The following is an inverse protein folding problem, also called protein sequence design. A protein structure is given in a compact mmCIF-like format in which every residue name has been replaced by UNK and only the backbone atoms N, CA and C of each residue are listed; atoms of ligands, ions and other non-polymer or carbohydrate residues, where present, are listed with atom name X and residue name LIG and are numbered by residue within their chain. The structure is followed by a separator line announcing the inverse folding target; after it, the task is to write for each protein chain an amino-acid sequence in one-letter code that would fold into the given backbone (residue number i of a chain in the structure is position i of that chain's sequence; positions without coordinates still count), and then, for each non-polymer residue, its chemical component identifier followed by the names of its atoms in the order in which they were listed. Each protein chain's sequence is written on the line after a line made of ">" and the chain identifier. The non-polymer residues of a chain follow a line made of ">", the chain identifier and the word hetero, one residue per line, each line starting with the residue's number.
data_IF_622212415786
#
_entry.id   IF_622212415786
#
_cell.length_a   1.000
_cell.length_b   1.000
_cell.length_c   1.000
_cell.angle_alpha   90.00
_cell.angle_beta   90.00
_cell.angle_gamma   90.00
#
_symmetry.space_group_name_H-M   'P 1'
#
loop_
_entity.id
_entity.type
_entity.pdbx_description
1 polymer ?
#
# COMPACT_ATOMS: atom_id res chain seq x y z
N UNK A 1 9.23 -21.43 22.15
CA UNK A 1 7.98 -21.85 21.21
C UNK A 1 7.86 -20.22 20.45
N UNK A 2 8.56 -20.46 19.60
CA UNK A 2 8.49 -19.47 18.09
C UNK A 2 7.30 -19.46 17.51
N UNK A 3 6.27 -18.72 17.82
CA UNK A 3 5.26 -18.88 16.79
C UNK A 3 5.01 -18.12 15.40
N UNK A 4 5.78 -18.90 14.78
CA UNK A 4 5.81 -18.33 13.29
C UNK A 4 4.03 -18.21 13.20
N UNK A 5 3.44 -17.60 12.83
CA UNK A 5 2.24 -17.18 12.46
C UNK A 5 2.21 -17.92 10.76
N UNK A 6 1.15 -19.49 10.99
CA UNK A 6 0.75 -19.75 9.79
C UNK A 6 0.09 -18.79 9.04
N UNK A 7 0.88 -18.71 8.06
CA UNK A 7 0.05 -17.81 6.73
C UNK A 7 -0.87 -18.82 5.72
N UNK A 8 -2.32 -18.77 6.33
CA UNK A 8 -3.31 -19.26 5.53
C UNK A 8 -3.67 -19.65 4.45
N UNK A 9 -2.98 -20.78 3.48
CA UNK A 9 -3.14 -20.94 2.26
C UNK A 9 -4.41 -20.47 1.34
N UNK A 10 -4.95 -19.11 1.30
CA UNK A 10 -5.47 -18.26 0.36
C UNK A 10 -5.03 -17.19 -0.46
N UNK A 11 -4.33 -17.52 -1.45
CA UNK A 11 -3.41 -16.63 -1.50
C UNK A 11 -3.80 -15.83 -2.67
N UNK A 12 -5.29 -15.82 -2.65
CA UNK A 12 -5.48 -14.61 -3.59
C UNK A 12 -5.65 -13.48 -3.20
N UNK A 13 -4.48 -12.17 -3.88
CA UNK A 13 -4.04 -10.84 -3.55
C UNK A 13 -4.63 -10.71 -5.10
N UNK A 14 -5.48 -9.06 -4.85
CA UNK A 14 -6.28 -8.03 -5.77
C UNK A 14 -4.42 -7.91 -6.91
N UNK A 15 -5.21 -8.27 -8.00
CA UNK A 15 -3.96 -7.98 -9.07
C UNK A 15 -3.59 -6.50 -9.24
N UNK A 16 -1.97 -6.16 -9.63
CA UNK A 16 -2.03 -4.62 -9.90
C UNK A 16 -2.63 -4.02 -11.07
N UNK A 17 -2.93 -4.82 -11.63
CA UNK A 17 -4.08 -4.44 -12.91
C UNK A 17 -5.79 -3.64 -12.65
N UNK A 18 -5.87 -4.38 -11.36
CA UNK A 18 -7.47 -4.22 -11.16
C UNK A 18 -7.18 -2.85 -9.85
N UNK A 19 -5.96 -2.86 -9.22
CA UNK A 19 -5.85 -1.46 -8.20
C UNK A 19 -5.58 -0.74 -8.96
N UNK A 20 -5.18 -0.52 -9.92
CA UNK A 20 -5.19 0.68 -10.65
C UNK A 20 -6.17 1.31 -11.86
N UNK A 21 -7.48 0.57 -11.48
CA UNK A 21 -8.64 1.28 -12.46
C UNK A 21 -8.78 1.88 -11.77
N UNK A 22 -9.81 2.88 -12.35
CA UNK A 22 -10.18 4.30 -11.42
C UNK A 22 -11.73 3.72 -10.87
N UNK A 23 -12.50 2.92 -11.23
CA UNK A 23 -13.65 2.00 -11.02
C UNK A 23 -13.89 1.60 -9.73
N UNK A 24 -12.25 0.76 -9.51
CA UNK A 24 -12.31 0.01 -8.28
C UNK A 24 -11.40 1.00 -6.97
N UNK A 25 -10.98 1.94 -7.32
CA UNK A 25 -10.68 3.27 -6.46
C UNK A 25 -11.94 3.95 -6.44
N UNK A 26 -12.52 3.93 -6.75
CA UNK A 26 -13.88 5.02 -6.71
C UNK A 26 -14.96 3.65 -5.52
N UNK A 27 -14.97 2.62 -5.61
CA UNK A 27 -15.66 1.56 -5.09
C UNK A 27 -14.76 1.76 -3.51
N UNK A 28 -13.37 1.51 -3.37
CA UNK A 28 -12.92 1.38 -2.35
C UNK A 28 -13.35 2.95 -1.57
N UNK A 29 -13.14 4.10 -1.94
CA UNK A 29 -13.32 5.03 -1.53
C UNK A 29 -14.58 5.36 -0.96
N UNK A 30 -15.76 5.05 -1.61
CA UNK A 30 -17.15 4.78 -1.03
C UNK A 30 -17.35 3.35 -0.03
N UNK A 31 -16.50 2.94 -0.07
CA UNK A 31 -16.65 1.25 0.67
C UNK A 31 -17.76 0.69 -0.20
N UNK A 32 -18.18 0.85 -1.30
CA UNK A 32 -19.09 -0.03 -1.86
C UNK A 32 -18.23 -1.70 -1.91
N UNK A 33 -18.28 -2.33 -0.96
CA UNK A 33 -17.79 -3.98 -1.37
C UNK A 33 -18.61 -4.91 -2.33
N UNK A 34 -20.11 -4.37 -2.53
CA UNK A 34 -20.71 -5.17 -3.39
C UNK A 34 -20.37 -4.93 -4.53
N UNK A 35 -19.87 -3.83 -5.09
CA UNK A 35 -19.24 -3.13 -6.43
C UNK A 35 -17.42 -4.04 -6.55
N UNK A 36 -16.80 -3.82 -5.14
CA UNK A 36 -15.40 -4.55 -5.04
C UNK A 36 -15.34 -5.97 -5.69
N UNK A 37 -16.38 -6.94 -4.66
CA UNK A 37 -16.30 -7.51 -5.12
C UNK A 37 -16.60 -8.28 -6.57
N UNK A 38 -17.62 -7.48 -7.29
CA UNK A 38 -18.22 -7.84 -8.03
C UNK A 38 -16.72 -7.97 -9.72
N UNK A 39 -16.16 -6.41 -8.93
CA UNK A 39 -14.89 -5.94 -9.83
C UNK A 39 -13.66 -7.53 -9.83
N UNK A 40 -13.57 -7.94 -8.91
CA UNK A 40 -12.85 -9.13 -8.79
C UNK A 40 -12.76 -9.97 -8.95
N UNK A 41 -14.40 -10.48 -9.22
CA UNK A 41 -15.01 -11.50 -9.97
C UNK A 41 -14.43 -10.95 -11.44
N UNK A 42 -14.98 -10.12 -11.96
CA UNK A 42 -14.69 -9.75 -13.31
C UNK A 42 -13.53 -9.73 -13.91
N UNK A 43 -12.49 -8.72 -13.34
CA UNK A 43 -10.97 -8.74 -13.54
C UNK A 43 -10.28 -9.94 -13.20
N UNK A 44 -10.07 -10.30 -12.25
CA UNK A 44 -9.24 -11.04 -11.51
C UNK A 44 -9.64 -12.82 -11.99
N UNK A 45 -10.82 -12.70 -11.99
CA UNK A 45 -11.72 -14.00 -12.52
C UNK A 45 -11.31 -14.91 -10.56
N UNK A 46 -12.06 -14.02 -9.71
CA UNK A 46 -11.68 -14.38 -8.56
C UNK A 46 -13.41 -15.37 -8.03
N UNK A 47 -13.31 -16.33 -7.61
CA UNK A 47 -14.33 -16.79 -6.89
C UNK A 47 -14.76 -16.07 -5.88
N UNK A 48 -16.41 -16.34 -5.22
CA UNK A 48 -16.48 -15.81 -4.04
C UNK A 48 -15.74 -16.13 -2.80
N UNK A 49 -15.74 -17.73 -3.00
CA UNK A 49 -14.67 -18.74 -2.24
C UNK A 49 -13.61 -18.15 -2.00
N UNK A 50 -12.91 -17.56 -3.35
CA UNK A 50 -11.38 -17.39 -3.04
C UNK A 50 -11.66 -15.98 -2.61
N UNK A 51 -12.08 -14.96 -2.64
CA UNK A 51 -12.51 -13.98 -2.04
C UNK A 51 -12.75 -13.84 -0.91
N UNK A 52 -13.49 -14.83 -0.06
CA UNK A 52 -13.67 -15.05 1.44
C UNK A 52 -12.42 -15.54 1.95
N UNK A 53 -11.81 -16.89 1.57
CA UNK A 53 -11.07 -17.59 2.48
C UNK A 53 -9.56 -17.19 2.81
N UNK A 54 -9.03 -15.95 2.35
CA UNK A 54 -8.11 -15.26 3.52
C UNK A 54 -8.79 -14.38 4.23
N UNK A 55 -9.72 -14.32 4.51
CA UNK A 55 -10.23 -13.10 5.24
C UNK A 55 -11.02 -13.49 6.39
N UNK A 56 -10.55 -13.62 7.58
CA UNK A 56 -11.14 -13.64 8.87
C UNK A 56 -12.43 -13.06 9.18
N UNK A 57 -13.60 -13.76 9.33
CA UNK A 57 -14.74 -12.60 10.01
C UNK A 57 -15.48 -13.02 8.24
N UNK A 58 -15.26 -13.10 6.98
CA UNK A 58 -16.09 -13.00 6.13
C UNK A 58 -15.74 -14.89 5.18
N UNK A 59 -17.62 -14.81 5.09
CA UNK A 59 -18.02 -16.48 4.20
C UNK A 59 -17.94 -15.91 3.11
N UNK A 60 -18.17 -17.51 2.41
CA UNK A 60 -18.58 -16.94 0.87
C UNK A 60 -20.08 -16.96 0.64
N UNK A 61 -21.07 -17.04 1.32
CA UNK A 61 -22.23 -16.58 1.67
C UNK A 61 -22.70 -15.30 1.91
N UNK A 62 -21.66 -14.53 3.01
CA UNK A 62 -21.69 -13.44 3.47
C UNK A 62 -21.60 -12.35 1.92
N UNK A 63 -20.30 -12.91 1.36
CA UNK A 63 -19.68 -12.25 0.33
C UNK A 63 -20.56 -12.20 -0.73
N UNK A 64 -21.92 -13.44 -1.36
CA UNK A 64 -22.73 -13.75 -2.02
C UNK A 64 -23.75 -12.80 -1.68
N UNK A 65 -24.27 -12.67 -0.50
CA UNK A 65 -25.15 -11.60 0.31
C UNK A 65 -24.72 -10.03 -0.08
N UNK A 66 -23.66 -9.48 0.02
CA UNK A 66 -23.12 -8.11 -0.35
C UNK A 66 -23.24 -8.29 -1.62
N UNK A 67 -22.81 -8.76 -2.57
CA UNK A 67 -22.96 -8.72 -3.82
C UNK A 67 -24.37 -8.19 -4.82
N UNK A 68 -25.30 -9.26 -3.79
CA UNK A 68 -26.62 -9.26 -4.13
C UNK A 68 -27.15 -7.66 -3.47
N UNK A 69 -26.26 -6.63 -2.35
CA UNK A 69 -26.93 -5.40 -2.06
C UNK A 69 -28.18 -6.00 -0.89
N UNK A 70 -27.93 -7.50 -0.64
CA UNK A 70 -28.65 -7.97 1.26
C UNK A 70 -28.03 -7.88 2.52
N UNK A 71 -26.42 -7.53 2.44
CA UNK A 71 -25.62 -7.45 3.49
C UNK A 71 -24.80 -6.31 2.92
N UNK A 72 -24.34 -5.70 4.20
CA UNK A 72 -23.08 -4.83 4.42
C UNK A 72 -22.37 -4.48 5.52
N UNK A 73 -20.59 -4.53 4.70
CA UNK A 73 -19.79 -4.03 5.99
C UNK A 73 -19.45 -2.73 6.58
N UNK A 74 -20.34 -2.71 8.12
CA UNK A 74 -19.68 -1.53 8.44
C UNK A 74 -18.53 -1.95 9.89
N UNK A 75 -18.35 -2.88 9.83
CA UNK A 75 -17.12 -2.77 10.94
C UNK A 75 -16.01 -2.16 10.58
N UNK A 76 -15.35 -1.45 11.06
CA UNK A 76 -14.02 -0.86 11.07
C UNK A 76 -13.11 -2.24 10.55
N UNK A 77 -13.15 -3.31 11.54
CA UNK A 77 -12.30 -4.13 11.68
C UNK A 77 -12.21 -5.18 10.85
N UNK A 78 -13.36 -5.20 10.14
CA UNK A 78 -13.66 -6.49 9.31
C UNK A 78 -13.22 -5.24 7.75
N UNK A 79 -13.45 -4.40 7.98
CA UNK A 79 -12.69 -3.14 6.28
C UNK A 79 -11.34 -3.45 6.48
N UNK A 80 -10.64 -2.86 7.72
CA UNK A 80 -9.39 -3.35 8.08
C UNK A 80 -8.70 -4.70 8.18
N UNK A 81 -9.38 -6.13 7.67
CA UNK A 81 -9.07 -7.42 7.33
C UNK A 81 -9.01 -7.77 6.27
N UNK A 82 -10.00 -7.12 5.38
CA UNK A 82 -10.58 -7.32 3.91
C UNK A 82 -9.10 -6.63 3.27
N UNK A 83 -8.90 -5.26 3.87
CA UNK A 83 -7.74 -4.80 2.90
C UNK A 83 -6.28 -5.04 2.96
N UNK A 84 -6.04 -5.95 4.36
CA UNK A 84 -4.72 -6.95 4.65
C UNK A 84 -4.71 -8.01 3.86
N UNK A 85 -5.69 -8.81 4.14
CA UNK A 85 -5.87 -10.20 3.41
C UNK A 85 -5.48 -10.43 2.34
N UNK A 86 -6.21 -9.26 1.13
CA UNK A 86 -6.66 -9.45 0.13
C UNK A 86 -5.32 -8.17 -0.82
N UNK A 87 -4.35 -7.15 0.34
CA UNK A 87 -3.53 -6.82 0.28
C UNK A 87 -3.71 -5.27 -1.17
N UNK A 88 -4.86 -4.61 -0.75
CA UNK A 88 -5.14 -3.78 -1.05
C UNK A 88 -5.03 -2.16 -0.24
N UNK A 89 -4.34 -1.52 -0.95
CA UNK A 89 -3.72 -0.08 0.49
C UNK A 89 -5.17 0.40 0.90
N UNK A 90 -4.59 0.74 2.60
CA UNK A 90 -5.57 1.06 3.14
C UNK A 90 -6.27 2.26 2.70
N UNK A 91 -5.10 3.08 1.93
CA UNK A 91 -5.69 4.66 1.62
C UNK A 91 -6.76 4.50 0.72
N UNK A 92 -7.16 3.70 -0.05
CA UNK A 92 -8.37 3.42 -0.70
C UNK A 92 -9.38 3.25 0.23
N UNK A 93 -10.11 3.15 1.09
CA UNK A 93 -10.54 3.27 2.31
C UNK A 93 -10.60 4.07 3.10
N UNK A 94 -9.47 4.86 3.20
CA UNK A 94 -9.28 6.55 3.81
C UNK A 94 -8.92 5.61 5.12
N UNK A 95 -7.96 4.27 4.81
CA UNK A 95 -7.35 4.31 6.33
C UNK A 95 -5.67 4.51 6.24
N UNK A 96 -5.20 4.77 7.67
CA UNK A 96 -3.58 4.66 7.65
C UNK A 96 -2.90 3.57 6.53
N UNK A 97 -2.15 4.36 5.66
CA UNK A 97 -1.02 3.45 5.21
C UNK A 97 -0.83 2.23 6.21
N UNK A 98 -0.49 1.34 5.30
CA UNK A 98 -0.02 0.29 5.76
C UNK A 98 0.82 -0.35 6.46
N UNK A 99 1.70 -1.19 7.06
CA UNK A 99 3.22 -1.30 7.52
C UNK A 99 3.54 -2.26 5.66
N UNK A 100 2.64 -3.29 5.30
CA UNK A 100 3.27 -3.69 4.41
C UNK A 100 3.26 -3.05 2.76
N UNK A 101 2.61 -1.75 2.24
CA UNK A 101 2.41 -0.78 1.65
C UNK A 101 3.52 0.21 1.78
N UNK A 102 4.40 0.07 2.76
CA UNK A 102 5.85 0.64 2.49
C UNK A 102 7.32 -0.09 1.97
N UNK A 103 6.81 -1.24 1.98
CA UNK A 103 7.86 -2.28 1.55
C UNK A 103 7.31 -2.45 -0.30
N UNK A 104 5.85 -1.53 -0.37
CA UNK A 104 5.63 -1.57 -1.85
C UNK A 104 5.60 -0.11 -2.92
N UNK A 105 6.93 0.81 -1.83
CA UNK A 105 7.36 2.18 -2.41
C UNK A 105 7.82 1.64 -3.44
N UNK A 106 8.33 1.68 -4.76
CA UNK A 106 9.59 1.46 -5.44
C UNK A 106 10.55 1.64 -4.84
N UNK A 107 11.76 1.03 -4.64
CA UNK A 107 13.17 1.76 -4.51
C UNK A 107 13.44 1.98 -5.16
N UNK A 108 13.34 3.63 -5.50
CA UNK A 108 13.53 4.47 -6.70
C UNK A 108 13.39 5.65 -7.04
N UNK A 109 12.64 6.31 -6.14
CA UNK A 109 12.14 7.80 -5.90
C UNK A 109 12.14 8.63 -4.67
N UNK A 110 12.99 8.49 -4.25
CA UNK A 110 14.13 9.61 -3.74
C UNK A 110 14.12 10.41 -5.09
N UNK A 111 13.24 11.90 -5.04
CA UNK A 111 13.77 12.73 -5.56
C UNK A 111 15.47 13.07 -5.23
N UNK A 112 15.96 12.90 -6.07
CA UNK A 112 16.84 13.89 -6.45
C UNK A 112 17.43 15.09 -5.05
N UNK A 113 18.46 14.70 -4.34
CA UNK A 113 19.18 15.65 -3.26
C UNK A 113 19.87 16.12 -4.73
N UNK A 114 20.07 16.69 -5.03
CA UNK A 114 21.57 17.13 -5.99
C UNK A 114 22.00 17.74 -5.14
N UNK A 115 23.43 17.26 -4.98
CA UNK A 115 24.83 17.62 -5.03
C UNK A 115 25.10 19.05 -3.90
N UNK A 116 25.99 18.90 -2.71
CA UNK A 116 26.67 19.57 -2.01
C UNK A 116 27.62 20.58 -2.95
N UNK A 117 27.26 21.86 -2.86
CA UNK A 117 28.29 22.85 -3.21
C UNK A 117 29.55 22.86 -2.37
N UNK A 118 30.65 22.05 -2.89
CA UNK A 118 32.09 22.86 -2.58
C UNK A 118 32.31 24.29 -2.49
N UNK A 119 32.03 24.48 -0.68
CA UNK A 119 32.50 26.11 -0.82
C UNK A 119 34.00 26.05 -0.27
N UNK A 120 34.61 26.23 -2.17
CA UNK A 120 35.69 27.25 -2.04
C UNK A 120 36.87 26.64 -1.25
N UNK A 121 37.92 25.96 -1.58
CA UNK A 121 39.56 26.14 -1.49
C UNK A 121 40.04 28.04 -1.71
N UNK A 122 39.91 27.98 -0.33
CA UNK A 122 40.02 29.57 -0.12
C UNK A 122 42.26 29.44 -1.03
N UNK A 123 42.56 30.07 -2.56
CA UNK A 123 43.87 30.37 -1.96
C UNK A 123 44.59 31.26 -0.71
N UNK A 124 45.18 30.52 -0.40
CA UNK A 124 46.51 31.50 0.87
C UNK A 124 47.31 32.34 -0.47
N UNK A 125 46.96 33.69 0.28
CA UNK A 125 47.92 34.95 -0.29
C UNK A 125 49.39 34.61 -0.35
N UNK A 126 50.52 33.79 -0.93
CA UNK A 126 51.82 33.99 -0.65
C UNK A 126 52.43 35.34 -1.09
N UNK A 127 53.17 35.98 -0.02
CA UNK A 127 53.93 37.10 0.03
C UNK A 127 54.35 37.76 1.38
N UNK A 128 55.06 37.14 1.18
CA UNK A 128 56.00 38.62 2.30
C UNK A 128 56.65 39.61 1.38
N UNK A 129 57.40 40.98 1.65
CA UNK A 129 58.30 40.74 3.10
C UNK A 129 58.53 41.95 4.09
N UNK A 130 59.34 42.14 4.87
CA UNK A 130 59.73 43.58 5.05
C UNK A 130 60.52 43.03 6.11
N UNK A 131 62.03 43.36 6.84
CA UNK A 131 62.79 44.05 7.10
C UNK A 131 62.65 43.78 8.68
N UNK A 132 63.72 43.39 9.27
CA UNK A 132 64.67 44.06 9.90
C UNK A 132 65.24 45.39 10.55
N UNK A 133 66.25 45.35 11.65
CA UNK A 133 66.88 45.92 12.70
C UNK A 133 65.96 46.89 13.30
N UNK A 134 66.47 47.31 14.47
CA UNK A 134 67.37 47.53 15.00
C UNK A 134 67.31 46.77 16.93
#
# INVERSE_FOLDING_TARGET
>A
MTHTPDVPVGSYRVSAELLARPDFRAACSVRDFGTIFRLMCKYDGASQDRISSPVDGLSQSRVSRIVRGEDRIASLDLIERIADALRIPGGYFGLAPRRWESTHSPPGRSPFRPWHPHRLRLPRPRSRPRRRVA
#
